data_IF_597751516636
#
_entry.id   IF_597751516636
#
_cell.length_a   1.000
_cell.length_b   1.000
_cell.length_c   1.000
_cell.angle_alpha   90.00
_cell.angle_beta   90.00
_cell.angle_gamma   90.00
#
_symmetry.space_group_name_H-M   'P 1'
#
loop_
_entity.id
_entity.type
_entity.pdbx_description
1 polymer ?
#
# COMPACT_ATOMS: atom_id res chain seq x y z
N UNK A 1 8.95 -12.82 0.68
CA UNK A 1 9.53 -13.53 1.26
C UNK A 1 8.57 -15.13 1.23
N UNK A 2 7.33 -15.40 0.79
CA UNK A 2 6.79 -16.28 0.45
C UNK A 2 7.02 -17.14 -1.11
N UNK A 3 7.54 -16.22 -2.20
CA UNK A 3 7.99 -16.94 -3.13
C UNK A 3 9.04 -17.93 -3.51
N UNK A 4 10.22 -17.63 -2.07
CA UNK A 4 11.66 -17.81 -1.99
C UNK A 4 10.88 -19.42 -1.12
N UNK A 5 10.11 -19.37 -0.07
CA UNK A 5 9.73 -20.56 0.75
C UNK A 5 9.00 -21.57 -0.50
N UNK A 6 8.59 -20.89 -1.44
CA UNK A 6 7.75 -21.99 -2.51
C UNK A 6 8.78 -22.73 -2.66
N UNK A 7 9.49 -22.01 -3.50
CA UNK A 7 10.76 -22.42 -4.02
C UNK A 7 11.92 -23.50 -3.13
N UNK A 8 12.09 -23.07 -2.19
CA UNK A 8 12.56 -24.02 -1.36
C UNK A 8 11.86 -25.34 -0.75
N UNK A 9 10.60 -24.96 -0.51
CA UNK A 9 9.49 -26.19 -0.73
C UNK A 9 9.66 -27.57 -1.47
N UNK A 10 9.41 -26.92 -3.04
CA UNK A 10 9.38 -27.30 -4.25
C UNK A 10 10.91 -28.00 -4.10
N UNK A 11 12.24 -27.82 -4.23
CA UNK A 11 13.21 -28.20 -3.64
C UNK A 11 13.23 -29.38 -3.11
N UNK A 12 12.71 -29.17 -2.31
CA UNK A 12 12.76 -30.14 -0.96
C UNK A 12 11.85 -31.32 -0.82
N UNK A 13 10.60 -31.09 -2.13
CA UNK A 13 9.71 -31.95 -2.02
C UNK A 13 10.40 -32.51 -2.92
N UNK A 14 10.79 -32.36 -4.07
CA UNK A 14 11.30 -32.81 -5.15
C UNK A 14 12.38 -34.29 -5.48
N UNK A 15 12.83 -33.12 -4.26
CA UNK A 15 14.98 -34.49 -3.77
C UNK A 15 14.14 -35.11 -3.07
N UNK A 16 13.08 -35.19 -2.13
CA UNK A 16 12.06 -36.33 -1.57
C UNK A 16 11.56 -37.43 -2.07
N UNK A 17 10.43 -36.97 -3.44
CA UNK A 17 10.50 -37.79 -4.35
C UNK A 17 10.70 -38.99 -4.81
N UNK A 18 12.25 -38.16 -5.44
CA UNK A 18 13.38 -38.78 -6.24
C UNK A 18 13.94 -40.00 -5.05
N UNK A 19 14.12 -39.71 -3.77
CA UNK A 19 14.27 -40.53 -2.56
C UNK A 19 13.25 -42.03 -2.39
N UNK A 20 11.96 -41.65 -2.23
CA UNK A 20 10.84 -42.56 -1.94
C UNK A 20 10.26 -43.09 -3.34
N UNK A 21 9.91 -42.31 -3.81
CA UNK A 21 9.01 -43.04 -5.43
C UNK A 21 9.78 -43.65 -6.43
N UNK A 22 11.08 -43.03 -6.29
CA UNK A 22 12.03 -43.60 -7.98
C UNK A 22 12.83 -44.19 -6.93
N UNK A 23 13.04 -44.58 -6.33
CA UNK A 23 14.03 -45.72 -5.22
C UNK A 23 15.60 -45.37 -5.92
N UNK A 24 15.87 -44.24 -5.39
CA UNK A 24 17.60 -44.16 -5.58
C UNK A 24 17.76 -43.93 -4.24
N UNK A 25 19.41 -44.47 -4.44
CA UNK A 25 19.68 -45.14 -3.27
C UNK A 25 20.37 -43.99 -1.84
N UNK A 26 20.52 -42.82 -2.37
CA UNK A 26 20.74 -42.07 -1.72
C UNK A 26 19.85 -40.52 -1.93
N UNK A 27 19.36 -39.93 -0.53
CA UNK A 27 19.05 -38.23 -1.28
C UNK A 27 19.84 -37.14 -2.05
N UNK A 28 19.71 -37.35 -3.16
CA UNK A 28 20.37 -36.25 -3.44
C UNK A 28 19.73 -35.00 -3.70
N UNK A 29 20.32 -33.79 -2.87
CA UNK A 29 19.73 -33.00 -2.53
C UNK A 29 20.19 -31.41 -3.76
N UNK A 30 21.28 -31.87 -4.93
CA UNK A 30 21.65 -31.59 -6.24
C UNK A 30 21.66 -33.33 -6.77
N UNK A 31 20.99 -33.07 -7.70
CA UNK A 31 20.42 -33.95 -9.23
C UNK A 31 22.34 -33.60 -9.77
N UNK A 32 22.92 -35.28 -9.69
CA UNK A 32 23.86 -35.56 -10.88
C UNK A 32 23.68 -35.54 -11.99
N UNK A 33 22.33 -35.66 -12.52
CA UNK A 33 22.07 -35.65 -13.65
C UNK A 33 21.54 -34.10 -14.37
N UNK A 34 22.42 -33.64 -15.45
CA UNK A 34 22.78 -32.27 -16.29
C UNK A 34 21.68 -32.13 -16.79
N UNK A 35 20.49 -33.04 -16.87
CA UNK A 35 18.84 -32.35 -17.17
C UNK A 35 18.18 -32.09 -16.48
N UNK A 36 17.81 -33.08 -15.11
CA UNK A 36 17.69 -33.07 -13.90
C UNK A 36 17.97 -31.76 -13.50
N UNK A 37 18.92 -31.35 -13.36
CA UNK A 37 19.33 -29.81 -12.24
C UNK A 37 18.75 -28.99 -13.25
N UNK A 38 18.95 -28.79 -14.49
CA UNK A 38 18.72 -27.80 -15.73
C UNK A 38 17.06 -27.19 -15.32
N UNK A 39 16.44 -28.62 -15.69
CA UNK A 39 14.76 -28.69 -14.97
C UNK A 39 14.30 -28.10 -13.56
N UNK A 40 15.11 -28.33 -12.67
CA UNK A 40 14.93 -27.84 -11.61
C UNK A 40 15.26 -26.45 -11.05
N UNK A 41 16.35 -25.83 -11.47
CA UNK A 41 16.84 -24.82 -11.65
C UNK A 41 16.29 -23.70 -12.45
N UNK A 42 15.39 -24.08 -13.84
CA UNK A 42 14.29 -22.97 -14.29
C UNK A 42 13.27 -23.11 -13.45
N UNK A 43 12.58 -24.26 -13.10
CA UNK A 43 11.55 -24.16 -12.46
C UNK A 43 11.76 -22.98 -10.80
N UNK A 44 12.55 -23.49 -10.28
CA UNK A 44 13.37 -22.29 -9.12
C UNK A 44 13.28 -20.94 -9.68
N UNK A 45 13.62 -20.15 -10.82
CA UNK A 45 13.91 -19.36 -11.49
C UNK A 45 12.39 -18.72 -11.77
N UNK A 46 11.70 -19.09 -12.15
CA UNK A 46 10.52 -18.72 -13.09
C UNK A 46 9.80 -18.56 -11.75
N UNK A 47 9.70 -19.62 -10.45
CA UNK A 47 8.02 -19.43 -9.13
C UNK A 47 9.44 -18.28 -8.52
N UNK A 48 10.20 -18.11 -8.42
CA UNK A 48 11.03 -16.67 -7.66
C UNK A 48 10.83 -15.75 -8.29
N UNK A 49 10.86 -15.51 -9.68
CA UNK A 49 10.85 -14.22 -10.97
C UNK A 49 9.17 -14.24 -10.69
N UNK A 50 8.43 -15.07 -10.81
CA UNK A 50 6.98 -14.51 -11.04
C UNK A 50 6.59 -14.47 -9.80
N UNK A 51 6.71 -14.93 -8.64
CA UNK A 51 6.50 -14.24 -7.45
C UNK A 51 6.97 -12.49 -6.76
N UNK A 52 7.85 -12.47 -7.54
CA UNK A 52 8.83 -10.93 -7.65
C UNK A 52 7.86 -9.97 -8.48
N UNK A 53 7.70 -10.95 -9.53
CA UNK A 53 6.66 -9.78 -10.48
C UNK A 53 5.14 -9.60 -9.67
N UNK A 54 4.82 -10.64 -9.30
CA UNK A 54 3.23 -10.45 -8.68
C UNK A 54 3.45 -9.56 -7.57
N UNK A 55 4.61 -9.71 -6.19
CA UNK A 55 4.87 -8.71 -5.47
C UNK A 55 4.63 -7.58 -5.71
N UNK A 56 5.43 -7.32 -6.90
CA UNK A 56 5.94 -5.83 -7.65
C UNK A 56 4.72 -5.35 -7.95
N UNK A 57 3.77 -5.82 -8.98
CA UNK A 57 2.91 -5.35 -9.36
C UNK A 57 1.20 -5.00 -8.25
N UNK A 58 1.52 -5.98 -7.03
CA UNK A 58 0.44 -5.65 -5.76
C UNK A 58 1.18 -4.41 -5.47
N UNK A 59 2.01 -4.38 -5.18
CA UNK A 59 2.85 -2.76 -4.56
C UNK A 59 2.06 -1.74 -5.21
N UNK A 60 2.11 -1.78 -6.58
CA UNK A 60 1.67 -0.61 -7.65
C UNK A 60 0.75 -0.92 -7.77
N UNK A 61 -0.52 -1.37 -7.38
CA UNK A 61 -2.01 -1.52 -7.79
C UNK A 61 -2.59 -0.93 -6.62
N UNK A 62 -1.30 -1.21 -5.59
CA UNK A 62 -2.32 -0.69 -3.90
C UNK A 62 -2.00 0.72 -3.99
N UNK A 63 -0.59 1.59 -4.26
CA UNK A 63 0.10 3.07 -4.46
C UNK A 63 -0.77 3.95 -5.70
N UNK A 64 -1.61 2.75 -6.48
CA UNK A 64 -2.30 3.73 -7.36
C UNK A 64 -3.39 3.91 -6.54
N UNK A 65 -4.31 2.61 -6.54
CA UNK A 65 -5.20 3.00 -5.46
C UNK A 65 -5.86 3.85 -4.89
N UNK A 66 -4.64 3.64 -3.58
CA UNK A 66 -4.51 4.86 -3.01
C UNK A 66 -4.13 6.25 -2.96
N UNK A 67 -3.39 6.35 -3.78
CA UNK A 67 -3.15 8.11 -4.79
C UNK A 67 -4.51 8.13 -5.17
N UNK A 68 -5.40 7.40 -5.85
CA UNK A 68 -6.50 7.76 -6.36
C UNK A 68 -7.50 8.29 -5.15
N UNK A 69 -7.35 7.27 -4.32
CA UNK A 69 -8.38 7.68 -3.09
C UNK A 69 -7.52 9.03 -2.01
N UNK A 70 -6.79 9.31 -2.52
CA UNK A 70 -6.06 10.62 -1.74
C UNK A 70 -6.53 11.61 -2.71
N UNK A 71 -6.62 11.54 -3.83
CA UNK A 71 -6.86 12.53 -4.10
C UNK A 71 -8.56 13.01 -4.41
N UNK A 72 -9.14 12.04 -4.78
CA UNK A 72 -10.37 12.04 -4.60
C UNK A 72 -11.34 12.84 -3.46
N UNK A 73 -10.46 12.64 -2.36
CA UNK A 73 -10.82 12.81 -0.72
C UNK A 73 -10.28 13.80 -0.68
N UNK A 74 -9.09 14.62 -1.28
CA UNK A 74 -8.38 16.24 -1.33
C UNK A 74 -9.57 16.56 -1.72
N UNK A 75 -9.97 16.43 -3.41
CA UNK A 75 -11.57 16.85 -3.69
C UNK A 75 -12.38 17.13 -3.32
N UNK A 76 -13.02 16.43 -2.50
CA UNK A 76 -14.36 16.38 -1.56
C UNK A 76 -14.03 17.51 -0.58
N UNK A 77 -12.98 17.26 0.13
CA UNK A 77 -11.99 18.05 1.32
C UNK A 77 -12.81 19.66 0.43
N UNK A 78 -11.72 19.83 -0.29
CA UNK A 78 -12.16 21.32 -0.84
C UNK A 78 -12.98 21.71 -1.48
N UNK A 79 -14.20 20.42 -1.91
CA UNK A 79 -15.22 21.31 -2.15
C UNK A 79 -16.37 21.45 -0.91
N UNK A 80 -16.27 20.89 0.61
CA UNK A 80 -16.62 20.83 1.21
C UNK A 80 -16.04 22.30 1.80
N UNK A 81 -14.54 22.86 2.21
CA UNK A 81 -14.23 24.03 2.44
C UNK A 81 -14.75 24.82 1.95
N UNK A 82 -14.93 24.76 0.47
CA UNK A 82 -15.76 25.77 -0.33
C UNK A 82 -16.84 26.43 -0.33
N UNK A 83 -18.08 25.50 0.18
CA UNK A 83 -19.21 25.40 0.74
C UNK A 83 -19.00 26.05 1.80
N UNK A 84 -18.32 25.97 2.86
CA UNK A 84 -18.25 26.57 4.12
C UNK A 84 -18.03 27.73 3.91
N UNK A 85 -16.85 28.39 3.05
CA UNK A 85 -16.64 30.01 2.82
C UNK A 85 -17.83 30.49 2.38
N UNK A 86 -19.28 29.60 1.30
CA UNK A 86 -19.91 30.43 0.92
C UNK A 86 -20.74 30.48 2.11
N UNK A 87 -21.45 29.52 2.50
CA UNK A 87 -21.85 29.78 3.66
C UNK A 87 -21.67 30.74 4.90
N UNK A 88 -20.32 31.09 4.93
CA UNK A 88 -20.03 32.30 6.02
C UNK A 88 -20.02 33.38 5.11
N UNK A 89 -20.23 33.83 4.42
CA UNK A 89 -20.30 35.03 3.09
C UNK A 89 -21.51 35.18 2.96
N UNK A 90 -22.42 34.54 3.15
CA UNK A 90 -23.95 34.46 3.81
C UNK A 90 -24.30 34.94 5.00
N UNK A 91 -24.02 34.11 5.80
CA UNK A 91 -23.58 34.70 7.40
C UNK A 91 -23.73 36.16 7.31
N UNK A 92 -22.18 36.40 6.93
CA UNK A 92 -21.89 37.94 6.96
C UNK A 92 -22.45 38.83 6.59
N UNK A 93 -23.49 38.72 5.47
CA UNK A 93 -24.58 38.93 4.80
C UNK A 93 -25.76 39.29 5.69
N UNK A 94 -26.35 38.40 6.70
CA UNK A 94 -27.45 38.42 7.72
C UNK A 94 -27.20 39.69 8.49
N UNK A 95 -28.35 40.38 8.83
CA UNK A 95 -28.22 41.15 10.12
C UNK A 95 -28.26 40.85 11.30
N UNK A 96 -29.27 39.57 11.05
CA UNK A 96 -28.94 38.76 12.61
C UNK A 96 -28.59 38.01 12.96
N UNK A 97 -27.14 37.26 12.39
CA UNK A 97 -26.18 36.45 12.57
C UNK A 97 -25.46 36.30 14.07
N UNK A 98 -25.61 35.12 14.61
CA UNK A 98 -24.42 35.48 15.98
C UNK A 98 -23.68 35.40 15.51
N UNK A 99 -22.50 36.45 15.76
CA UNK A 99 -21.50 37.08 15.49
C UNK A 99 -19.71 35.76 15.91
N UNK A 100 -20.78 35.76 17.27
CA UNK A 100 -19.91 34.37 18.49
C UNK A 100 -19.34 33.46 17.32
N UNK A 101 -20.66 32.55 16.50
CA UNK A 101 -20.85 31.51 16.02
C UNK A 101 -20.33 31.83 14.57
N UNK A 102 -19.89 32.95 14.22
CA UNK A 102 -19.69 33.59 12.85
C UNK A 102 -18.15 33.32 13.20
N UNK A 103 -17.64 33.48 14.33
CA UNK A 103 -16.12 33.51 14.86
C UNK A 103 -16.01 32.15 15.12
N UNK A 104 -16.45 31.47 15.88
CA UNK A 104 -16.12 29.60 15.89
C UNK A 104 -15.90 29.51 14.28
N UNK A 105 -17.27 29.52 13.46
CA UNK A 105 -16.82 29.25 12.15
C UNK A 105 -15.73 29.40 11.44
N UNK A 106 -14.91 30.51 11.78
CA UNK A 106 -14.11 31.17 11.31
C UNK A 106 -12.46 30.33 11.90
N UNK A 107 -12.70 29.70 12.68
CA UNK A 107 -11.58 29.55 13.62
C UNK A 107 -11.52 27.60 12.80
N UNK A 108 -13.15 27.19 13.04
CA UNK A 108 -12.59 25.92 11.94
C UNK A 108 -12.53 25.52 10.67
N UNK A 109 -12.72 27.00 9.91
CA UNK A 109 -12.28 26.62 8.59
C UNK A 109 -11.04 26.85 8.57
N UNK A 110 -10.42 27.69 9.34
CA UNK A 110 -9.33 28.00 9.31
C UNK A 110 -8.52 26.48 9.70
N UNK A 111 -8.58 25.76 10.74
CA UNK A 111 -8.29 24.96 11.32
C UNK A 111 -8.33 23.68 10.05
N UNK A 112 -9.40 23.80 9.83
CA UNK A 112 -10.05 22.56 8.70
C UNK A 112 -8.84 22.60 7.36
N UNK A 113 -8.78 24.09 6.86
CA UNK A 113 -7.89 24.47 5.79
C UNK A 113 -6.56 23.67 6.11
N UNK A 114 -5.97 24.17 7.25
CA UNK A 114 -5.08 23.97 7.45
C UNK A 114 -4.47 22.59 7.49
N UNK A 115 -5.52 21.18 8.59
CA UNK A 115 -5.53 19.89 7.86
C UNK A 115 -5.75 19.17 6.79
N UNK A 116 -6.03 19.81 6.05
CA UNK A 116 -6.32 19.29 4.24
C UNK A 116 -5.01 19.72 3.88
N UNK A 117 -4.36 20.97 3.47
CA UNK A 117 -3.13 20.86 3.32
C UNK A 117 -2.07 20.43 3.84
N UNK A 118 -2.06 19.72 5.24
CA UNK A 118 -1.37 19.58 5.49
C UNK A 118 -1.51 17.46 4.86
N UNK A 119 -2.19 17.11 4.53
CA UNK A 119 -3.04 16.08 3.84
C UNK A 119 -2.27 16.04 2.41
N UNK A 120 -2.52 17.48 1.55
CA UNK A 120 -1.44 17.72 0.65
C UNK A 120 -0.76 17.44 0.33
N UNK A 121 0.20 17.66 1.37
CA UNK A 121 1.86 17.50 1.25
C UNK A 121 2.04 15.76 1.44
N UNK A 122 1.55 14.82 1.54
CA UNK A 122 1.74 13.87 1.99
C UNK A 122 2.27 13.19 0.69
N UNK A 123 3.70 13.63 0.06
CA UNK A 123 4.26 13.30 -1.50
C UNK A 123 4.39 11.55 -1.03
N UNK A 124 4.51 11.43 -0.22
CA UNK A 124 4.94 9.62 0.23
C UNK A 124 4.27 9.04 1.00
N UNK A 125 2.80 8.41 0.84
CA UNK A 125 2.17 7.49 2.32
C UNK A 125 3.05 6.58 2.63
N UNK A 126 4.02 6.62 2.99
CA UNK A 126 5.04 5.56 3.50
C UNK A 126 4.53 5.21 5.34
N UNK A 127 4.06 3.83 5.48
CA UNK A 127 3.56 3.24 7.07
C UNK A 127 3.87 4.47 7.95
N UNK A 128 5.93 4.45 7.81
CA UNK A 128 6.26 5.27 8.57
C UNK A 128 5.95 6.47 8.68
N UNK A 129 5.59 7.30 7.80
CA UNK A 129 5.28 8.78 7.83
C UNK A 129 3.90 9.11 8.41
N UNK A 130 3.11 8.06 8.16
CA UNK A 130 1.80 7.99 8.95
C UNK A 130 2.07 7.84 10.90
N UNK A 131 2.74 6.68 11.01
CA UNK A 131 2.66 6.41 12.14
C UNK A 131 3.36 7.58 13.15
N UNK A 132 4.64 8.16 12.74
CA UNK A 132 5.37 8.73 13.42
C UNK A 132 4.61 10.53 13.66
N UNK A 133 3.35 10.86 12.62
CA UNK A 133 2.92 12.18 12.31
C UNK A 133 1.52 12.09 13.20
N UNK A 134 0.84 10.94 13.61
CA UNK A 134 -0.57 10.18 14.24
C UNK A 134 0.30 9.77 15.68
N UNK A 135 1.30 9.67 16.20
CA UNK A 135 1.66 9.21 17.26
C UNK A 135 1.42 10.90 18.12
N UNK A 136 0.78 10.13 19.90
CA UNK A 136 0.17 11.57 20.74
C UNK A 136 1.36 11.95 21.35
N UNK A 137 1.51 13.45 21.31
CA UNK A 137 2.94 13.57 21.94
C UNK A 137 2.39 13.73 23.89
#
# INVERSE_FOLDING_TARGET
MSAILIAALFWLSDSAVHYFAYGEAELEFIPSDVNELWMRSLIVILVVSFGAFADYRKRIDNHDVYSAMLNATHHILRNFLQKMLLFREEAENSKDFDQNVLAAYDEMIRETTAQIRNLEDIREPSRENIEDRYRPR
#
